data_IF_760518283769
#
_entry.id   IF_760518283769
#
_cell.length_a   1.000
_cell.length_b   1.000
_cell.length_c   1.000
_cell.angle_alpha   90.00
_cell.angle_beta   90.00
_cell.angle_gamma   90.00
#
_symmetry.space_group_name_H-M   'P 1'
#
loop_
_entity.id
_entity.type
_entity.pdbx_description
1 polymer ?
#
# COMPACT_ATOMS: atom_id res chain seq x y z
N UNK A 1 1.64 -14.26 -12.66
CA UNK A 1 1.30 -12.90 -13.93
C UNK A 1 2.69 -12.20 -13.51
N UNK A 2 3.41 -11.84 -14.34
CA UNK A 2 4.90 -10.77 -14.79
C UNK A 2 4.22 -9.28 -13.99
N UNK A 3 4.98 -9.18 -12.67
CA UNK A 3 4.79 -7.51 -12.64
C UNK A 3 5.54 -6.76 -13.79
N UNK A 4 4.72 -5.65 -14.62
CA UNK A 4 5.05 -4.94 -15.35
C UNK A 4 5.59 -3.90 -14.60
N UNK A 5 6.99 -3.78 -14.85
CA UNK A 5 7.56 -2.39 -14.44
C UNK A 5 7.27 -1.36 -14.67
N UNK A 6 6.43 -0.34 -13.66
CA UNK A 6 6.04 1.01 -13.90
C UNK A 6 6.36 1.68 -12.42
N UNK A 7 6.77 3.25 -13.25
CA UNK A 7 6.50 4.04 -12.27
C UNK A 7 5.56 4.41 -11.06
N UNK A 8 5.34 4.14 -10.43
CA UNK A 8 4.34 4.82 -9.10
C UNK A 8 4.87 6.40 -8.56
N UNK A 9 3.54 7.03 -8.33
CA UNK A 9 3.59 8.03 -7.63
C UNK A 9 2.56 7.91 -6.52
N UNK A 10 3.54 7.62 -5.30
CA UNK A 10 2.75 7.85 -4.31
C UNK A 10 2.67 9.40 -3.26
N UNK A 11 1.62 9.22 -2.93
CA UNK A 11 1.30 10.58 -1.95
C UNK A 11 2.06 10.24 -0.79
N UNK A 12 2.50 11.58 -0.38
CA UNK A 12 3.18 11.39 0.70
C UNK A 12 2.86 11.44 2.26
N UNK A 13 1.49 12.05 2.17
CA UNK A 13 0.54 11.60 3.03
C UNK A 13 0.07 9.88 3.08
N UNK A 14 0.05 9.06 2.50
CA UNK A 14 0.18 7.52 2.55
C UNK A 14 1.75 6.98 2.77
N UNK A 15 2.82 7.54 2.20
CA UNK A 15 3.90 7.33 2.31
C UNK A 15 4.53 7.80 4.29
N UNK A 16 4.01 8.16 5.01
CA UNK A 16 4.30 8.63 6.48
C UNK A 16 3.00 8.34 7.09
N UNK A 17 1.98 7.68 6.27
CA UNK A 17 0.91 7.03 7.39
C UNK A 17 1.27 6.18 8.34
N UNK A 18 1.10 6.68 9.42
CA UNK A 18 1.21 5.74 10.83
C UNK A 18 0.85 4.52 11.09
N UNK A 19 0.89 3.86 10.38
CA UNK A 19 0.65 2.27 10.46
C UNK A 19 1.78 1.16 10.10
N UNK A 20 1.46 0.04 10.81
CA UNK A 20 1.93 -1.63 10.76
C UNK A 20 1.41 -1.65 9.46
N UNK A 21 2.09 -2.04 8.22
CA UNK A 21 1.66 -2.53 7.30
C UNK A 21 2.22 -4.22 7.45
N UNK A 22 1.61 -5.12 7.06
CA UNK A 22 2.20 -6.47 6.42
C UNK A 22 2.46 -5.96 4.67
N UNK A 23 3.73 -7.33 4.56
CA UNK A 23 3.79 -7.32 2.91
C UNK A 23 2.67 -7.56 1.74
N UNK A 24 1.53 -8.11 1.96
CA UNK A 24 0.77 -8.35 1.78
C UNK A 24 -0.13 -6.91 1.74
N UNK A 25 -0.34 -6.08 2.84
CA UNK A 25 -1.43 -4.99 2.84
C UNK A 25 -0.57 -3.93 1.87
N UNK A 26 1.15 -3.79 1.95
CA UNK A 26 1.40 -3.36 1.01
C UNK A 26 1.21 -3.12 -0.53
N UNK A 27 1.35 -4.32 -0.97
CA UNK A 27 1.18 -5.25 -2.50
C UNK A 27 -0.45 -4.44 -3.06
N UNK A 28 -1.18 -4.53 -1.97
CA UNK A 28 -2.95 -4.67 -2.66
C UNK A 28 -3.07 -3.11 -2.77
N UNK A 29 -2.04 -2.19 -1.29
CA UNK A 29 -1.73 -0.47 -1.63
C UNK A 29 -1.56 0.04 -2.75
N UNK A 30 -0.26 -1.21 -3.26
CA UNK A 30 0.36 -0.97 -4.49
C UNK A 30 -0.48 -1.08 -5.75
N UNK A 31 -1.34 -1.64 -5.82
CA UNK A 31 -2.12 -2.34 -6.84
C UNK A 31 -3.39 -1.05 -6.78
N UNK A 32 -3.69 -1.27 -5.94
CA UNK A 32 -4.84 0.23 -5.78
C UNK A 32 -4.01 2.00 -6.17
N UNK A 33 -2.89 1.87 -5.42
CA UNK A 33 -2.33 2.91 -6.46
C UNK A 33 -1.89 2.77 -7.70
N UNK A 34 -1.46 2.25 -8.14
CA UNK A 34 -1.13 1.77 -9.64
C UNK A 34 -2.86 1.84 -10.73
N UNK A 35 -3.81 1.04 -9.91
CA UNK A 35 -5.03 1.48 -11.11
C UNK A 35 -5.81 3.19 -11.13
N UNK A 36 -5.34 3.32 -9.56
CA UNK A 36 -6.09 5.02 -9.46
C UNK A 36 -4.97 5.84 -10.44
N UNK A 37 -3.62 5.68 -10.88
CA UNK A 37 -3.12 6.33 -11.27
C UNK A 37 -3.05 5.93 -13.20
N UNK A 38 -3.64 5.00 -13.35
CA UNK A 38 -3.79 4.35 -14.76
C UNK A 38 -4.96 5.64 -15.39
N UNK A 39 -5.92 5.43 -14.14
CA UNK A 39 -7.14 6.47 -14.07
C UNK A 39 -7.63 8.00 -14.50
N UNK A 40 -6.45 8.30 -13.58
CA UNK A 40 -5.76 9.66 -13.58
C UNK A 40 -5.00 10.08 -15.41
N UNK A 41 -4.39 9.11 -15.73
CA UNK A 41 -3.45 9.13 -16.60
C UNK A 41 -4.70 9.01 -18.48
N UNK A 42 -5.80 8.35 -17.70
CA UNK A 42 -6.80 8.46 -18.82
C UNK A 42 -5.79 6.87 -19.96
N UNK A 43 -5.18 5.67 -19.54
CA UNK A 43 -4.14 5.04 -20.01
C UNK A 43 -5.50 3.89 -19.48
N UNK A 44 -5.43 2.79 -20.79
CA UNK A 44 -6.21 1.42 -20.37
C UNK A 44 -5.44 0.30 -19.53
N UNK A 45 -6.38 0.11 -18.70
CA UNK A 45 -6.15 -0.61 -17.51
C UNK A 45 -5.55 -2.04 -18.38
N UNK A 46 -5.20 -2.94 -17.79
CA UNK A 46 -4.83 -4.55 -18.20
C UNK A 46 -6.50 -5.27 -17.74
N UNK A 47 -6.38 -6.09 -18.70
CA UNK A 47 -8.02 -7.15 -19.16
C UNK A 47 -8.42 -8.03 -17.65
N UNK A 48 -7.33 -7.93 -16.57
CA UNK A 48 -7.31 -8.64 -15.84
C UNK A 48 -8.14 -7.72 -14.53
N UNK A 49 -7.92 -6.44 -14.91
CA UNK A 49 -8.49 -5.90 -13.69
C UNK A 49 -9.34 -5.26 -14.00
N UNK A 50 -10.70 -4.79 -13.28
CA UNK A 50 -11.49 -3.73 -13.52
C UNK A 50 -11.92 -3.19 -12.50
N UNK A 51 -12.09 -1.62 -12.77
CA UNK A 51 -12.07 -0.61 -11.95
C UNK A 51 -14.20 -0.15 -12.19
N UNK A 52 -15.23 0.24 -11.18
CA UNK A 52 -16.61 0.61 -11.36
C UNK A 52 -16.37 1.79 -10.67
N UNK A 53 -16.76 2.90 -10.85
CA UNK A 53 -17.51 3.93 -10.22
C UNK A 53 -18.77 3.46 -9.78
N UNK A 54 -19.14 4.05 -8.79
CA UNK A 54 -20.36 3.67 -8.68
C UNK A 54 -21.21 5.10 -8.68
N UNK A 55 -22.50 5.00 -8.56
CA UNK A 55 -23.41 6.01 -8.60
C UNK A 55 -23.49 7.04 -7.54
N UNK A 56 -22.67 6.39 -5.98
CA UNK A 56 -22.11 7.51 -4.96
C UNK A 56 -20.53 7.84 -4.61
N UNK A 57 -19.92 7.51 -6.17
CA UNK A 57 -18.60 8.24 -6.53
C UNK A 57 -17.51 6.78 -6.07
N UNK A 58 -18.39 5.68 -5.27
CA UNK A 58 -17.23 4.91 -4.71
C UNK A 58 -16.95 3.90 -5.87
N UNK A 59 -15.02 3.53 -5.54
CA UNK A 59 -14.38 2.95 -6.91
C UNK A 59 -14.62 1.73 -6.25
N UNK A 60 -15.31 0.34 -6.74
CA UNK A 60 -15.38 -0.51 -6.91
C UNK A 60 -14.56 -1.36 -7.68
N UNK A 61 -13.36 -1.85 -6.66
CA UNK A 61 -12.02 -2.91 -7.96
C UNK A 61 -12.56 -3.98 -7.83
N UNK A 62 -11.78 -4.80 -8.80
CA UNK A 62 -11.52 -6.26 -8.81
C UNK A 62 -10.04 -6.62 -9.27
N UNK A 63 -9.60 -7.01 -8.70
CA UNK A 63 -8.04 -7.43 -8.83
C UNK A 63 -7.59 -9.11 -8.66
N UNK A 64 -7.06 -9.79 -9.61
CA UNK A 64 -6.56 -11.17 -10.02
C UNK A 64 -5.52 -11.03 -8.54
N UNK A 65 -5.76 -12.33 -7.30
CA UNK A 65 -5.34 -12.56 -6.41
C UNK A 65 -3.94 -12.78 -6.75
N UNK A 66 -3.51 -13.25 -7.96
CA UNK A 66 -1.85 -13.38 -8.65
C UNK A 66 -0.99 -12.32 -8.76
N UNK A 67 -2.02 -11.38 -8.64
CA UNK A 67 -1.39 -9.68 -8.60
C UNK A 67 -0.68 -9.52 -7.86
N UNK A 68 -0.96 -9.85 -6.31
CA UNK A 68 -0.54 -9.38 -5.02
C UNK A 68 0.28 -10.34 -4.66
N UNK A 69 0.17 -11.66 -5.44
CA UNK A 69 1.48 -12.76 -5.08
C UNK A 69 2.38 -12.14 -6.10
N UNK A 70 4.01 -12.67 -5.58
CA UNK A 70 5.26 -12.02 -6.68
C UNK A 70 5.59 -13.47 -7.06
N UNK A 71 5.22 -14.89 -6.43
CA UNK A 71 5.82 -15.76 -6.89
C UNK A 71 4.08 -16.33 -7.36
N UNK A 72 4.15 -17.18 -8.10
CA UNK A 72 3.31 -17.79 -8.92
C UNK A 72 3.34 -19.40 -8.16
N UNK A 73 3.96 -19.62 -7.57
CA UNK A 73 3.83 -20.74 -6.50
C UNK A 73 3.26 -20.57 -5.15
N UNK A 74 3.62 -19.03 -4.53
CA UNK A 74 3.08 -18.46 -3.29
C UNK A 74 1.10 -18.81 -3.62
N UNK A 75 0.79 -20.06 -2.96
CA UNK A 75 -0.48 -20.17 -2.51
C UNK A 75 -0.99 -19.46 -1.37
N UNK A 76 -0.42 -18.45 -0.77
CA UNK A 76 -0.92 -17.76 0.38
C UNK A 76 -2.04 -17.20 0.71
N UNK A 77 -3.15 -18.26 0.13
CA UNK A 77 -4.58 -17.29 0.26
C UNK A 77 -4.61 -16.72 1.69
N UNK A 78 -4.74 -17.37 2.77
CA UNK A 78 -4.93 -17.53 4.10
C UNK A 78 -4.22 -15.88 4.25
N UNK A 79 -2.83 -15.47 4.14
CA UNK A 79 -2.38 -14.31 4.05
C UNK A 79 -2.86 -12.99 3.53
N UNK A 80 -3.68 -13.24 2.14
CA UNK A 80 -4.13 -12.28 1.50
C UNK A 80 -5.41 -11.70 2.19
N UNK A 81 -5.91 -12.99 2.61
CA UNK A 81 -7.52 -13.12 3.37
C UNK A 81 -7.47 -11.62 4.11
N UNK A 82 -6.12 -12.29 5.43
CA UNK A 82 -5.99 -11.30 6.16
C UNK A 82 -5.52 -9.89 6.31
N UNK A 83 -4.86 -9.90 5.03
CA UNK A 83 -4.63 -8.23 4.91
C UNK A 83 -5.31 -7.70 4.30
N UNK A 84 -6.28 -8.42 3.54
CA UNK A 84 -7.44 -7.64 3.26
C UNK A 84 -8.51 -6.90 4.61
N UNK A 85 -8.67 -8.09 5.17
CA UNK A 85 -9.30 -8.04 6.75
C UNK A 85 -8.96 -6.66 8.21
N UNK A 86 -7.50 -7.21 7.57
CA UNK A 86 -6.08 -5.80 8.59
C UNK A 86 -6.58 -4.61 7.39
N UNK A 87 -6.88 -4.09 6.67
CA UNK A 87 -6.98 -3.40 5.51
C UNK A 87 -8.09 -2.80 6.03
N UNK A 88 -9.59 -3.60 6.16
CA UNK A 88 -10.83 -2.95 6.14
C UNK A 88 -10.81 -2.55 7.48
N UNK A 89 -10.19 -2.62 8.75
CA UNK A 89 -9.89 -2.18 10.26
C UNK A 89 -9.48 -1.19 10.32
N UNK A 90 -8.57 -0.62 9.01
CA UNK A 90 -7.65 0.44 9.58
C UNK A 90 -8.50 1.71 9.00
N UNK A 91 -8.36 2.35 9.32
CA UNK A 91 -9.10 3.72 9.42
C UNK A 91 -8.02 4.74 9.20
N UNK A 92 -8.88 5.80 8.48
CA UNK A 92 -7.96 7.40 8.11
C UNK A 92 -9.32 8.28 8.83
N UNK A 93 -8.93 9.17 10.07
CA UNK A 93 -9.57 10.03 10.50
C UNK A 93 -9.54 11.66 10.08
N UNK A 94 -10.20 12.33 9.89
CA UNK A 94 -10.31 13.94 9.46
C UNK A 94 -11.04 14.65 10.45
N UNK A 95 -10.51 15.30 10.95
CA UNK A 95 -11.35 15.98 11.89
C UNK A 95 -11.09 18.23 11.49
N UNK A 96 -12.25 18.46 11.22
CA UNK A 96 -11.35 20.27 11.14
C UNK A 96 -13.01 20.77 12.30
N UNK A 97 -13.30 22.27 12.09
CA UNK A 97 -14.39 22.80 13.03
C UNK A 97 -15.84 22.79 13.06
N UNK A 98 -16.37 22.06 11.76
CA UNK A 98 -17.34 21.55 10.92
C UNK A 98 -17.52 19.90 11.31
N UNK A 99 -16.74 19.00 10.93
CA UNK A 99 -16.82 18.28 10.30
C UNK A 99 -15.32 16.97 11.10
N UNK A 100 -16.44 16.21 11.81
CA UNK A 100 -15.51 14.60 11.89
C UNK A 100 -15.51 13.57 11.12
N UNK A 101 -14.85 12.56 10.60
CA UNK A 101 -14.96 12.02 9.39
C UNK A 101 -13.90 10.61 9.79
N UNK A 102 -14.34 9.70 9.92
CA UNK A 102 -13.67 8.26 9.69
C UNK A 102 -13.78 7.15 8.71
N UNK A 103 -13.04 7.06 7.95
CA UNK A 103 -12.90 6.35 7.25
C UNK A 103 -12.39 4.79 7.09
N UNK A 104 -12.77 3.43 6.55
CA UNK A 104 -12.02 2.70 6.93
C UNK A 104 -11.09 2.43 4.98
N UNK A 105 -9.80 1.77 5.29
CA UNK A 105 -8.56 2.06 4.11
C UNK A 105 -9.47 1.20 2.71
N UNK A 106 -10.26 -0.08 2.64
CA UNK A 106 -11.09 -0.33 2.19
C UNK A 106 -12.48 -1.10 2.63
N UNK A 107 -13.28 -1.17 2.09
CA UNK A 107 -14.85 -1.87 2.13
C UNK A 107 -15.22 -3.14 1.50
N UNK A 108 -15.57 -3.89 2.02
CA UNK A 108 -16.22 -4.89 1.76
C UNK A 108 -15.69 -5.66 0.53
N UNK A 109 -14.43 -6.28 1.24
CA UNK A 109 -13.54 -7.25 0.84
C UNK A 109 -14.31 -8.56 0.67
N UNK A 110 -13.94 -8.95 -1.02
CA UNK A 110 -14.64 -10.35 -0.73
C UNK A 110 -13.60 -11.00 -2.00
N UNK A 111 -13.31 -12.68 -1.63
CA UNK A 111 -12.64 -13.46 -2.76
C UNK A 111 -13.41 -14.34 -3.12
N UNK A 112 -13.37 -14.36 -4.79
CA UNK A 112 -14.05 -15.02 -5.28
C UNK A 112 -13.25 -16.33 -6.39
N UNK A 113 -13.62 -17.46 -6.31
CA UNK A 113 -13.43 -18.29 -7.49
C UNK A 113 -13.92 -18.84 -8.53
N UNK A 114 -13.30 -18.11 -9.45
CA UNK A 114 -13.95 -18.58 -11.09
C UNK A 114 -13.26 -19.05 -12.15
N UNK A 115 -13.17 -20.30 -12.01
CA UNK A 115 -12.49 -21.11 -13.91
C UNK A 115 -11.02 -21.35 -13.39
N UNK A 116 -10.92 -21.60 -12.15
CA UNK A 116 -9.54 -22.24 -11.87
C UNK A 116 -8.55 -20.50 -11.70
N UNK A 117 -9.33 -19.18 -11.50
CA UNK A 117 -8.66 -17.81 -11.24
C UNK A 117 -9.02 -17.18 -10.13
N UNK A 118 -8.80 -16.67 -8.88
CA UNK A 118 -9.34 -16.65 -7.66
C UNK A 118 -9.25 -14.65 -7.86
N UNK A 119 -9.90 -13.87 -7.71
CA UNK A 119 -10.00 -12.25 -7.75
C UNK A 119 -10.77 -11.82 -6.44
N UNK A 120 -9.99 -10.65 -5.96
CA UNK A 120 -10.09 -9.98 -4.64
C UNK A 120 -11.13 -8.58 -5.53
N UNK A 121 -12.20 -8.51 -4.48
CA UNK A 121 -12.89 -7.36 -4.88
C UNK A 121 -12.92 -6.75 -3.72
N UNK A 122 -13.62 -5.24 -3.89
CA UNK A 122 -13.63 -4.69 -2.57
C UNK A 122 -13.61 -2.73 -3.14
N UNK A 123 -14.10 -2.60 -2.19
CA UNK A 123 -14.32 -0.87 -2.33
C UNK A 123 -13.61 0.70 -1.72
N UNK A 124 -13.41 1.23 -2.51
CA UNK A 124 -12.83 2.34 -2.19
C UNK A 124 -13.36 3.44 -2.11
N UNK A 125 -13.47 4.81 -0.68
CA UNK A 125 -14.64 5.45 -1.16
C UNK A 125 -13.58 6.50 -1.44
N UNK A 126 -14.46 7.62 -2.17
CA UNK A 126 -13.91 8.67 -3.24
C UNK A 126 -12.52 9.31 -1.96
N UNK A 127 -12.96 9.69 -1.14
CA UNK A 127 -11.65 10.65 -0.13
C UNK A 127 -10.84 9.41 0.42
N UNK A 128 -10.68 8.78 0.45
CA UNK A 128 -9.84 7.53 0.68
C UNK A 128 -8.91 7.30 -0.93
N UNK A 129 -9.39 7.51 -2.25
CA UNK A 129 -8.79 7.47 -3.48
C UNK A 129 -8.09 8.71 -3.37
N UNK A 130 -8.93 9.86 -3.19
CA UNK A 130 -7.94 11.25 -2.90
C UNK A 130 -6.60 11.62 -2.39
N UNK A 131 -6.85 10.70 -0.89
CA UNK A 131 -5.80 11.04 0.07
C UNK A 131 -4.77 10.30 -0.55
N UNK A 132 -4.90 8.84 -1.18
CA UNK A 132 -3.62 7.75 -2.07
C UNK A 132 -3.49 9.07 -3.48
N UNK A 133 -3.69 10.22 -3.72
CA UNK A 133 -3.64 10.60 -5.21
C UNK A 133 -3.35 11.85 -4.73
N UNK A 134 -3.65 12.40 -3.39
CA UNK A 134 -3.01 13.65 -3.02
C UNK A 134 -1.56 14.21 -3.11
N UNK A 135 -1.05 14.97 -4.11
CA UNK A 135 0.51 15.65 -4.36
C UNK A 135 0.42 16.36 -3.40
N UNK A 136 -0.61 17.49 -2.93
CA UNK A 136 -0.17 18.73 -2.37
C UNK A 136 0.63 18.92 -1.46
N UNK A 137 1.14 17.65 -0.60
CA UNK A 137 2.15 17.03 0.24
C UNK A 137 3.74 16.83 -0.26
N UNK A 138 3.76 16.91 -1.15
CA UNK A 138 4.66 16.13 -2.09
C UNK A 138 4.26 14.70 -2.46
N UNK A 139 5.29 14.33 -3.13
CA UNK A 139 4.92 12.39 -3.58
C UNK A 139 6.30 11.70 -3.60
N UNK A 140 6.41 10.50 -3.49
CA UNK A 140 7.28 9.65 -3.89
C UNK A 140 7.31 8.82 -5.13
N UNK A 141 8.43 8.78 -5.80
CA UNK A 141 8.16 7.84 -7.26
C UNK A 141 9.71 6.82 -7.13
N UNK A 142 8.69 5.74 -7.33
CA UNK A 142 8.98 4.61 -7.33
C UNK A 142 8.94 3.30 -8.31
N UNK A 143 9.72 2.25 -8.49
CA UNK A 143 9.25 1.12 -9.38
C UNK A 143 8.54 0.26 -8.99
N UNK A 144 7.32 0.02 -9.04
CA UNK A 144 6.32 -0.94 -8.63
C UNK A 144 7.09 -2.16 -8.22
N UNK A 145 7.73 -2.73 -9.74
CA UNK A 145 8.44 -4.13 -9.87
C UNK A 145 9.02 -4.26 -8.33
N UNK A 146 10.48 -3.59 -8.26
CA UNK A 146 11.10 -3.31 -7.13
C UNK A 146 10.14 -3.45 -6.07
N UNK A 147 9.23 -2.40 -5.89
CA UNK A 147 8.27 -2.29 -4.35
C UNK A 147 7.72 -3.68 -3.78
N UNK A 148 6.63 -4.26 -5.09
CA UNK A 148 6.40 -5.57 -5.14
C UNK A 148 7.41 -6.84 -4.89
N UNK A 149 8.45 -6.98 -5.01
CA UNK A 149 9.87 -7.71 -4.52
C UNK A 149 10.21 -8.24 -3.36
N UNK A 150 9.91 -6.95 -2.61
CA UNK A 150 10.77 -6.78 -1.18
C UNK A 150 9.84 -8.25 -0.71
N UNK A 151 10.28 -8.50 0.32
CA UNK A 151 10.28 -9.54 1.42
C UNK A 151 9.29 -9.26 2.86
N UNK A 152 10.10 -8.10 2.77
CA UNK A 152 10.39 -6.87 4.55
C UNK A 152 9.11 -5.72 4.07
N UNK A 153 8.33 -5.67 4.73
CA UNK A 153 7.63 -4.68 5.33
C UNK A 153 8.49 -3.57 5.49
N UNK A 154 9.53 -3.15 6.35
CA UNK A 154 10.29 -2.48 6.63
C UNK A 154 11.21 -1.84 5.19
N UNK A 155 11.59 -3.08 4.44
CA UNK A 155 12.36 -2.58 3.26
C UNK A 155 11.01 -1.85 2.55
N UNK A 156 10.05 -2.22 1.71
CA UNK A 156 8.93 -1.71 1.42
C UNK A 156 8.63 0.11 2.10
N UNK A 157 8.67 0.08 3.31
CA UNK A 157 8.56 1.18 3.92
C UNK A 157 9.80 2.10 3.66
N UNK A 158 10.97 1.78 3.44
CA UNK A 158 12.19 2.31 3.51
C UNK A 158 12.52 2.74 2.24
N UNK A 159 12.31 1.88 1.03
CA UNK A 159 12.13 2.30 0.12
C UNK A 159 10.93 3.15 -0.47
N UNK A 160 9.81 3.47 -0.10
CA UNK A 160 8.92 4.24 0.09
C UNK A 160 9.37 6.38 0.35
N UNK A 161 10.31 5.50 1.40
CA UNK A 161 10.52 6.75 1.98
C UNK A 161 11.73 7.76 1.33
N UNK A 162 12.75 6.56 0.87
CA UNK A 162 14.28 7.45 0.40
C UNK A 162 13.94 7.37 -1.07
N UNK A 163 12.99 6.73 -2.04
CA UNK A 163 12.72 7.14 -3.50
C UNK A 163 12.92 8.38 -4.03
N UNK A 164 13.34 8.61 -4.85
CA UNK A 164 13.53 10.00 -5.23
C UNK A 164 14.00 10.98 -4.55
N UNK A 165 14.72 10.58 -3.88
CA UNK A 165 15.61 11.64 -3.01
C UNK A 165 17.07 12.21 -3.48
N UNK A 166 17.08 13.41 -4.02
CA UNK A 166 18.37 13.41 -4.53
C UNK A 166 19.69 14.28 -2.99
N UNK A 167 18.55 14.65 -2.16
CA UNK A 167 19.65 14.56 -0.62
C UNK A 167 19.32 13.95 0.38
N UNK A 168 20.55 13.46 1.26
CA UNK A 168 20.36 12.60 2.26
C UNK A 168 19.61 13.19 3.03
N UNK A 169 18.32 12.53 3.70
CA UNK A 169 17.08 12.53 4.68
C UNK A 169 18.16 12.22 6.11
N UNK A 170 17.66 12.97 7.19
CA UNK A 170 17.65 12.41 8.20
C UNK A 170 16.31 11.66 8.93
N UNK A 171 15.99 10.87 9.79
CA UNK A 171 15.28 10.79 10.17
C UNK A 171 15.28 10.21 12.06
N UNK A 172 15.19 10.49 12.87
CA UNK A 172 15.33 10.06 14.19
C UNK A 172 14.38 8.70 14.43
N UNK A 173 15.14 7.85 15.23
CA UNK A 173 14.78 6.60 15.23
C UNK A 173 13.38 6.75 16.03
N UNK A 174 12.49 7.64 16.54
CA UNK A 174 11.81 7.90 17.18
C UNK A 174 10.67 8.38 16.05
N UNK A 175 10.45 9.06 15.20
CA UNK A 175 10.48 9.52 14.04
C UNK A 175 9.93 8.38 13.15
N UNK A 176 11.10 7.28 12.99
CA UNK A 176 10.94 6.05 12.21
C UNK A 176 10.26 5.06 12.73
N UNK A 177 9.82 5.11 14.01
CA UNK A 177 9.01 3.69 14.67
C UNK A 177 7.66 4.58 14.67
N UNK A 178 8.13 6.24 14.59
CA UNK A 178 6.27 6.60 14.42
C UNK A 178 5.52 6.29 13.47
N UNK A 179 6.35 6.61 12.36
CA UNK A 179 5.84 6.36 10.67
C UNK A 179 5.63 4.66 10.16
N UNK A 180 6.39 4.11 11.06
CA UNK A 180 6.48 2.96 10.91
C UNK A 180 4.89 1.70 11.93
N UNK A 181 4.40 3.04 12.75
CA UNK A 181 3.15 2.62 13.54
C UNK A 181 3.49 1.31 14.50
N UNK A 182 5.11 1.66 15.16
CA UNK A 182 5.78 0.15 16.08
C UNK A 182 5.15 0.63 17.46
N UNK A 183 4.65 1.67 17.40
CA UNK A 183 4.19 1.75 19.18
C UNK A 183 5.86 1.82 20.03
N UNK A 184 5.24 0.95 21.07
CA UNK A 184 6.35 0.27 21.88
C UNK A 184 7.26 -0.85 21.12
N UNK A 185 7.02 -1.08 20.33
CA UNK A 185 7.95 -2.24 19.62
C UNK A 185 9.33 -1.72 19.75
N UNK A 186 10.39 -2.66 20.34
CA UNK A 186 11.69 -2.58 20.31
C UNK A 186 12.14 -1.58 20.81
N UNK A 187 11.96 -1.22 22.29
CA UNK A 187 12.27 -0.24 23.13
C UNK A 187 13.64 0.09 23.37
N UNK A 188 14.44 -0.67 23.23
CA UNK A 188 16.01 -0.60 22.91
C UNK A 188 16.28 -0.50 21.17
N UNK A 189 17.32 0.78 21.39
CA UNK A 189 17.56 1.29 20.08
C UNK A 189 18.42 0.62 19.18
N UNK A 190 19.33 -0.50 19.38
CA UNK A 190 20.02 -1.61 19.46
C UNK A 190 19.07 -2.82 18.68
N UNK A 191 17.65 -3.00 19.32
CA UNK A 191 16.72 -3.88 18.70
C UNK A 191 16.12 -3.61 17.50
N UNK A 192 15.81 -2.09 17.37
CA UNK A 192 15.16 -1.60 16.42
C UNK A 192 16.15 -1.59 15.39
N UNK A 193 17.64 -1.34 15.52
CA UNK A 193 18.66 -1.13 14.59
C UNK A 193 18.73 -2.39 13.94
N UNK A 194 18.39 -3.53 14.53
CA UNK A 194 19.25 -5.29 14.25
C UNK A 194 18.03 -5.71 13.36
N UNK A 195 16.97 -5.54 13.66
CA UNK A 195 15.29 -6.07 13.53
C UNK A 195 15.01 -5.32 12.51
N UNK A 196 15.21 -4.46 12.29
CA UNK A 196 14.32 -3.16 11.21
C UNK A 196 15.37 -2.63 10.15
N UNK A 197 16.53 -1.71 10.77
CA UNK A 197 17.16 -1.44 10.01
C UNK A 197 18.05 -1.85 8.90
N UNK A 198 18.83 -3.02 9.86
CA UNK A 198 20.10 -3.95 8.89
C UNK A 198 19.44 -4.66 8.12
N UNK A 199 18.14 -5.48 8.01
CA UNK A 199 17.98 -6.19 7.29
C UNK A 199 17.06 -5.31 6.41
N UNK A 200 16.24 -4.33 6.19
CA UNK A 200 15.76 -3.56 5.10
C UNK A 200 17.08 -2.75 4.85
N UNK A 201 18.04 -2.98 5.39
CA UNK A 201 19.94 -2.09 4.66
C UNK A 201 20.07 -3.53 3.41
N UNK A 202 19.91 -4.69 3.73
CA UNK A 202 20.44 -5.68 3.55
C UNK A 202 19.38 -6.13 2.01
N UNK A 203 18.16 -5.66 2.00
CA UNK A 203 17.57 -6.03 0.71
C UNK A 203 17.34 -5.25 0.00
N UNK A 204 17.95 -3.68 0.51
CA UNK A 204 17.48 -2.66 -0.28
C UNK A 204 18.78 -2.36 -1.20
N UNK A 205 20.26 -3.18 -0.90
CA UNK A 205 21.68 -2.95 -1.04
C UNK A 205 21.39 -4.07 -2.18
#
# INVERSE_FOLDING_TARGET
MKITNKEVLQSYILTTAKYDYSVYEKRILYRIIEILQFLIEGKKLNEKYSIQITTQNDYDFQIPLSSILVNEKDENYTRIKNAFKSLQKKIIEYEDNKTWLSLNLIERPEITKNGGNSYASFRVSPMIAECFMDFSKGFRKYELKVAMEFESEYSMRFYELLSNKKTPINYSIENLKEIFGLGDKYKLTANFINKVIIPAKKELD
#
